data_IF_602965475281
#
_entry.id   IF_602965475281
#
_cell.length_a   1.000
_cell.length_b   1.000
_cell.length_c   1.000
_cell.angle_alpha   90.00
_cell.angle_beta   90.00
_cell.angle_gamma   90.00
#
_symmetry.space_group_name_H-M   'P 1'
#
loop_
_entity.id
_entity.type
_entity.pdbx_description
1 polymer ?
#
# COMPACT_ATOMS: atom_id res chain seq x y z
N UNK A 1 0.93 23.25 -17.02
CA UNK A 1 2.07 22.51 -16.72
C UNK A 1 0.54 21.30 -16.24
N UNK A 2 0.84 20.09 -16.49
CA UNK A 2 0.01 18.92 -15.86
C UNK A 2 0.92 18.58 -15.02
N UNK A 3 0.50 18.29 -13.80
CA UNK A 3 1.22 17.88 -12.80
C UNK A 3 0.60 16.00 -12.09
N UNK A 4 1.32 14.85 -12.20
CA UNK A 4 0.81 13.66 -12.65
C UNK A 4 1.27 13.16 -10.67
N UNK A 5 0.41 12.48 -10.13
CA UNK A 5 0.82 11.71 -9.07
C UNK A 5 0.28 10.75 -9.05
N UNK A 6 0.87 9.83 -8.29
CA UNK A 6 0.14 7.81 -7.71
C UNK A 6 -0.20 8.06 -6.49
N UNK A 7 -1.36 7.41 -6.17
CA UNK A 7 -1.81 7.30 -4.94
C UNK A 7 -1.90 5.96 -4.39
N UNK A 8 -1.46 5.20 -3.61
CA UNK A 8 -1.84 4.25 -3.04
C UNK A 8 -2.43 4.31 -1.63
N UNK A 9 -3.64 3.62 -1.40
CA UNK A 9 -4.18 3.73 -0.60
C UNK A 9 -4.36 2.28 0.02
N UNK A 10 -4.01 1.87 1.74
CA UNK A 10 -4.46 0.53 2.24
C UNK A 10 -5.28 0.43 3.19
N UNK A 11 -6.27 -0.46 2.95
CA UNK A 11 -6.65 -0.50 4.36
C UNK A 11 -6.73 -2.30 5.13
N UNK A 12 -7.12 -2.59 6.29
CA UNK A 12 -6.95 -3.81 6.99
C UNK A 12 -8.34 -4.03 7.58
N UNK A 13 -8.96 -4.77 7.68
CA UNK A 13 -10.08 -5.50 8.56
C UNK A 13 -9.70 -7.22 9.20
N UNK A 14 -10.70 -7.32 10.09
CA UNK A 14 -10.52 -8.77 10.24
C UNK A 14 -10.60 -9.93 9.28
N UNK A 15 -11.75 -9.01 8.41
CA UNK A 15 -12.15 -10.63 7.11
C UNK A 15 -11.54 -10.24 6.39
N UNK A 16 -10.81 -8.83 5.69
CA UNK A 16 -10.19 -8.91 4.76
C UNK A 16 -8.96 -7.44 4.66
N UNK A 17 -7.82 -7.57 3.77
CA UNK A 17 -6.74 -6.56 3.73
C UNK A 17 -7.37 -6.09 2.03
N UNK A 18 -7.07 -4.93 1.94
CA UNK A 18 -7.20 -4.38 0.57
C UNK A 18 -6.40 -2.99 0.42
N UNK A 19 -6.29 -3.28 -0.99
CA UNK A 19 -4.86 -2.08 -1.82
C UNK A 19 -5.73 -1.50 -2.83
N UNK A 20 -5.16 -0.63 -3.31
CA UNK A 20 -5.71 0.67 -4.54
C UNK A 20 -4.52 1.32 -5.36
N UNK A 21 -4.69 1.64 -6.30
CA UNK A 21 -3.68 2.86 -6.73
C UNK A 21 -4.28 3.82 -7.51
N UNK A 22 -4.61 4.88 -6.88
CA UNK A 22 -4.92 6.04 -8.23
C UNK A 22 -4.03 7.15 -8.67
N UNK A 23 -4.49 7.53 -10.30
CA UNK A 23 -3.59 8.37 -10.87
C UNK A 23 -4.49 9.48 -10.53
N UNK A 24 -3.93 10.85 -9.85
CA UNK A 24 -4.29 12.01 -9.94
C UNK A 24 -3.58 12.82 -10.95
N UNK A 25 -4.07 13.37 -11.93
CA UNK A 25 -3.58 14.35 -13.27
C UNK A 25 -4.40 15.58 -12.40
N UNK A 26 -3.39 17.03 -12.26
CA UNK A 26 -3.79 18.31 -11.76
C UNK A 26 -3.28 19.21 -13.20
N UNK A 27 -4.44 19.77 -13.43
CA UNK A 27 -4.16 21.21 -14.23
C UNK A 27 -4.56 22.38 -13.48
N UNK A 28 -4.45 23.07 -14.36
CA UNK A 28 -4.73 24.91 -13.83
C UNK A 28 -5.79 25.09 -13.02
N UNK A 29 -6.59 24.19 -14.19
CA UNK A 29 -8.47 24.33 -13.34
C UNK A 29 -9.40 23.12 -13.28
N UNK A 30 -8.49 21.88 -13.44
CA UNK A 30 -9.03 20.63 -13.25
C UNK A 30 -8.01 19.28 -12.74
N UNK A 31 -8.60 18.90 -11.87
CA UNK A 31 -7.82 17.56 -10.74
C UNK A 31 -9.35 16.25 -11.23
N UNK A 32 -8.47 15.56 -11.96
CA UNK A 32 -8.98 14.77 -12.41
C UNK A 32 -7.98 13.26 -12.02
N UNK A 33 -8.70 12.00 -11.16
CA UNK A 33 -8.54 11.01 -10.26
C UNK A 33 -9.59 9.87 -10.63
N UNK A 34 -8.01 9.22 -11.03
CA UNK A 34 -9.12 8.13 -11.95
C UNK A 34 -8.00 6.48 -10.95
N UNK A 35 -9.12 5.69 -10.75
CA UNK A 35 -8.96 4.15 -10.12
C UNK A 35 -7.78 3.50 -11.21
N UNK A 36 -6.84 3.10 -10.93
CA UNK A 36 -5.65 2.23 -11.93
C UNK A 36 -6.07 0.88 -11.77
N UNK A 37 -5.84 0.47 -10.13
CA UNK A 37 -6.11 -1.10 -9.91
C UNK A 37 -6.41 -1.21 -8.87
N UNK A 38 -7.51 -1.74 -8.44
CA UNK A 38 -7.75 -2.63 -6.82
C UNK A 38 -7.33 -3.83 -6.71
N UNK A 39 -7.21 -4.43 -5.51
CA UNK A 39 -6.89 -5.68 -5.03
C UNK A 39 -7.37 -6.36 -3.56
N UNK A 40 -8.11 -6.71 -3.14
CA UNK A 40 -8.35 -7.48 -1.88
C UNK A 40 -8.01 -8.96 -1.74
N UNK A 41 -7.48 -9.24 -0.36
CA UNK A 41 -7.23 -10.63 -0.29
C UNK A 41 -8.41 -10.95 1.23
N UNK A 42 -8.74 -12.16 1.00
CA UNK A 42 -9.64 -12.35 2.35
C UNK A 42 -8.48 -12.65 3.56
N UNK A 43 -8.91 -12.22 4.56
CA UNK A 43 -8.16 -13.16 5.84
C UNK A 43 -8.22 -14.30 5.95
N UNK A 44 -6.54 -15.21 6.38
CA UNK A 44 -6.51 -16.52 6.49
C UNK A 44 -7.31 -16.64 7.66
N UNK A 45 -8.33 -18.26 8.01
CA UNK A 45 -9.04 -18.14 9.12
C UNK A 45 -7.69 -18.29 10.32
N UNK A 46 -6.68 -18.26 10.05
CA UNK A 46 -5.73 -18.04 11.70
C UNK A 46 -6.29 -16.76 12.44
N UNK A 47 -6.19 -16.65 13.40
CA UNK A 47 -5.92 -15.17 14.60
C UNK A 47 -4.85 -14.78 13.72
N UNK A 48 -4.90 -13.99 13.02
CA UNK A 48 -4.27 -12.72 12.74
C UNK A 48 -4.48 -11.10 13.43
N UNK A 49 -3.34 -10.53 13.83
CA UNK A 49 -4.04 -9.04 14.65
C UNK A 49 -3.99 -8.21 13.76
N UNK A 50 -5.27 -6.96 13.93
CA UNK A 50 -5.45 -5.98 13.15
C UNK A 50 -4.10 -5.19 12.66
N UNK A 51 -3.50 -4.69 13.31
CA UNK A 51 -1.78 -4.52 12.92
C UNK A 51 -1.06 -4.99 12.23
N UNK A 52 -1.04 -6.47 12.18
CA UNK A 52 -0.35 -7.39 11.22
C UNK A 52 -1.01 -7.17 9.91
N UNK A 53 -2.47 -6.95 9.70
CA UNK A 53 -2.95 -7.45 8.58
C UNK A 53 -2.77 -6.15 7.88
N UNK A 54 -3.15 -4.79 8.95
CA UNK A 54 -2.76 -3.35 8.07
C UNK A 54 -1.13 -3.47 7.14
N UNK A 55 -0.46 -3.98 8.41
CA UNK A 55 1.29 -4.03 7.84
C UNK A 55 1.44 -4.74 6.63
N UNK A 56 0.65 -5.85 6.64
CA UNK A 56 0.41 -6.85 5.38
C UNK A 56 -0.03 -5.87 4.32
N UNK A 57 -1.12 -5.24 4.24
CA UNK A 57 -1.84 -4.72 3.34
C UNK A 57 -0.91 -3.49 2.80
N UNK A 58 -0.06 -3.06 3.82
CA UNK A 58 1.21 -1.76 3.52
C UNK A 58 2.40 -1.94 2.32
N UNK A 59 2.46 -3.94 3.15
CA UNK A 59 3.32 -5.15 1.98
C UNK A 59 2.69 -4.89 0.69
N UNK A 60 1.76 -5.26 0.23
CA UNK A 60 1.43 -5.54 -0.99
C UNK A 60 0.87 -4.30 -1.84
N UNK A 61 0.66 -3.57 -1.13
CA UNK A 61 0.19 -1.94 -1.65
C UNK A 61 1.58 -1.46 -2.31
N UNK A 62 2.68 -1.21 -1.85
CA UNK A 62 4.18 -1.16 -2.43
C UNK A 62 4.03 -2.46 -3.62
N UNK A 63 3.74 -3.37 -3.26
CA UNK A 63 3.91 -4.75 -4.56
C UNK A 63 3.07 -4.31 -5.55
N UNK A 64 1.42 -3.48 -5.39
CA UNK A 64 0.95 -3.29 -6.43
C UNK A 64 1.05 -2.27 -6.91
N UNK A 65 1.64 -1.01 -6.26
CA UNK A 65 2.16 0.14 -7.11
C UNK A 65 3.21 0.05 -7.59
N UNK A 66 4.45 -1.04 -7.38
CA UNK A 66 5.73 -1.04 -8.73
C UNK A 66 5.02 -2.35 -9.48
N UNK A 67 3.80 -2.56 -9.26
CA UNK A 67 3.06 -3.29 -10.74
C UNK A 67 2.53 -2.19 -12.06
N UNK A 68 2.27 -1.32 -11.18
CA UNK A 68 1.10 -0.18 -12.03
C UNK A 68 2.42 0.63 -12.41
N UNK A 69 3.35 0.97 -11.48
CA UNK A 69 4.76 1.76 -12.20
C UNK A 69 5.09 1.78 -13.83
N UNK A 70 5.24 0.10 -13.27
CA UNK A 70 6.20 -0.63 -14.57
C UNK A 70 5.37 -0.78 -15.73
N UNK A 71 3.78 -1.18 -15.62
CA UNK A 71 3.05 -0.98 -16.45
C UNK A 71 2.68 0.26 -17.29
N UNK A 72 2.94 1.45 -16.62
CA UNK A 72 3.22 2.57 -17.15
C UNK A 72 4.10 3.26 -17.83
N UNK A 73 5.60 2.67 -17.35
CA UNK A 73 7.03 2.60 -17.71
C UNK A 73 6.80 4.50 -16.76
N UNK A 74 7.02 4.94 -16.06
CA UNK A 74 6.82 6.02 -15.41
C UNK A 74 7.33 5.95 -14.55
N UNK A 75 9.13 6.13 -14.37
CA UNK A 75 9.89 6.26 -13.33
C UNK A 75 9.98 7.47 -12.30
N UNK A 76 9.22 8.71 -12.99
CA UNK A 76 9.53 10.18 -12.18
C UNK A 76 8.24 10.77 -11.48
N UNK A 77 6.81 9.70 -11.83
CA UNK A 77 5.31 10.60 -10.82
C UNK A 77 5.43 9.97 -9.57
N UNK A 78 5.45 11.57 -9.15
CA UNK A 78 5.27 11.96 -7.57
C UNK A 78 4.14 10.60 -7.43
N UNK A 79 4.73 9.55 -5.74
CA UNK A 79 3.94 8.95 -5.70
C UNK A 79 3.91 8.73 -3.82
N UNK A 80 2.70 8.42 -3.45
CA UNK A 80 1.75 8.80 -2.43
C UNK A 80 1.18 7.53 -1.72
N UNK A 81 1.86 6.84 -0.74
CA UNK A 81 1.10 6.06 0.52
C UNK A 81 0.93 6.30 1.63
N UNK A 82 -1.04 5.78 1.29
CA UNK A 82 -1.99 6.45 2.35
C UNK A 82 -2.36 5.55 3.01
N UNK A 83 -2.27 5.48 4.92
CA UNK A 83 -2.75 4.21 5.26
C UNK A 83 -3.69 4.88 6.32
N UNK A 84 -5.01 4.70 7.27
CA UNK A 84 -5.55 5.24 8.47
C UNK A 84 -4.76 4.29 9.97
N UNK A 85 -3.65 3.56 9.76
CA UNK A 85 -3.25 2.64 10.63
C UNK A 85 -2.11 3.30 11.28
N UNK A 86 -2.61 4.27 12.23
CA UNK A 86 -1.69 5.11 12.92
C UNK A 86 -0.26 4.15 13.92
N UNK A 87 -0.71 2.74 14.04
CA UNK A 87 0.19 1.78 14.23
C UNK A 87 1.49 1.58 13.04
N UNK A 88 0.73 1.38 12.44
CA UNK A 88 1.94 0.91 10.61
C UNK A 88 2.60 2.17 10.48
N UNK A 89 1.81 3.37 10.62
CA UNK A 89 2.81 4.90 10.40
C UNK A 89 3.87 4.68 11.55
N UNK A 90 3.85 4.26 12.58
CA UNK A 90 4.83 4.41 13.77
C UNK A 90 5.97 3.41 13.50
N UNK A 91 4.87 2.11 13.14
CA UNK A 91 5.81 1.10 13.03
C UNK A 91 7.13 1.14 11.49
N UNK A 92 6.32 1.77 10.25
CA UNK A 92 7.23 2.55 9.41
C UNK A 92 8.34 3.68 9.67
N UNK A 93 8.09 4.18 10.53
CA UNK A 93 8.72 5.94 10.58
C UNK A 93 9.84 5.40 11.48
N UNK A 94 9.55 4.04 12.66
CA UNK A 94 11.33 3.85 13.56
C UNK A 94 12.07 3.53 12.94
N UNK A 95 13.16 4.31 13.12
CA UNK A 95 14.42 3.91 12.93
C UNK A 95 15.68 2.77 13.78
N UNK A 96 14.72 2.30 14.40
CA UNK A 96 15.71 1.44 15.17
C UNK A 96 15.34 0.02 14.65
N UNK A 97 16.18 -1.06 14.72
CA UNK A 97 16.05 -2.44 14.68
C UNK A 97 15.04 -3.33 14.98
N UNK A 98 14.13 -3.83 14.32
CA UNK A 98 13.27 -4.36 14.65
C UNK A 98 14.09 -5.58 15.35
N UNK A 99 12.98 -6.25 16.12
CA UNK A 99 13.15 -7.80 16.59
C UNK A 99 12.89 -8.34 15.64
N UNK A 100 13.71 -9.65 15.03
CA UNK A 100 13.45 -10.63 13.69
C UNK A 100 11.92 -10.67 13.64
N UNK A 101 11.85 -10.09 12.14
CA UNK A 101 10.33 -10.25 11.67
C UNK A 101 9.69 -11.72 11.43
N UNK A 102 10.78 -12.39 10.61
CA UNK A 102 10.08 -13.72 10.37
C UNK A 102 11.08 -14.57 10.70
N UNK A 103 11.04 -15.67 11.60
CA UNK A 103 11.84 -16.93 11.78
C UNK A 103 11.70 -17.85 10.57
N UNK A 104 12.36 -17.80 9.73
CA UNK A 104 12.97 -18.99 8.63
C UNK A 104 12.40 -20.32 8.93
N UNK A 105 11.43 -20.61 10.12
CA UNK A 105 11.52 -22.74 10.49
C UNK A 105 10.03 -23.64 9.90
N UNK A 106 9.35 -22.35 9.12
CA UNK A 106 8.18 -22.87 8.70
C UNK A 106 8.07 -23.46 7.02
N UNK A 107 8.96 -23.56 6.29
CA UNK A 107 9.19 -24.28 4.82
C UNK A 107 9.96 -25.29 5.06
N UNK A 108 9.26 -26.73 5.00
CA UNK A 108 9.60 -27.74 4.93
C UNK A 108 8.44 -28.49 3.86
#
# INVERSE_FOLDING_TARGET
MCHISLHTFVDASQTAYSKCVFLRSETYNEVNVQLLQAKSRITPLTKITIPRLELMAATIGTSLFDSVKRALKTDDFESYFWTDSSTVLTWIKRQYPWSKFVNKEQLR
#
